data_IF_424627540019
#
_entry.id   IF_424627540019
#
_cell.length_a   1.000
_cell.length_b   1.000
_cell.length_c   1.000
_cell.angle_alpha   90.00
_cell.angle_beta   90.00
_cell.angle_gamma   90.00
#
_symmetry.space_group_name_H-M   'P 1'
#
loop_
_entity.id
_entity.type
_entity.pdbx_description
1 polymer ?
#
# COMPACT_ATOMS: atom_id res chain seq x y z
N UNK A 1 -40.27 6.92 18.31
CA UNK A 1 -39.37 8.23 18.02
C UNK A 1 -38.09 7.09 18.17
N UNK A 2 -37.42 6.77 16.74
CA UNK A 2 -36.66 5.82 16.44
C UNK A 2 -34.59 7.08 16.41
N UNK A 3 -34.11 6.70 17.34
CA UNK A 3 -32.59 7.14 17.42
C UNK A 3 -31.78 6.90 16.21
N UNK A 4 -31.27 8.13 15.32
CA UNK A 4 -30.58 8.04 13.97
C UNK A 4 -29.04 7.48 14.99
N UNK A 5 -28.26 6.46 14.03
CA UNK A 5 -26.84 6.22 14.60
C UNK A 5 -26.33 7.76 13.93
N UNK A 6 -25.08 7.81 14.70
CA UNK A 6 -24.31 9.00 14.38
C UNK A 6 -23.00 8.06 14.18
N UNK A 7 -22.32 8.38 13.69
CA UNK A 7 -21.52 7.87 13.30
C UNK A 7 -20.12 9.01 12.48
N UNK A 8 -18.97 9.30 13.22
CA UNK A 8 -17.73 10.17 12.80
C UNK A 8 -17.11 9.28 12.48
N UNK A 9 -16.79 10.34 11.16
CA UNK A 9 -15.47 9.74 10.20
C UNK A 9 -14.70 10.78 10.33
N UNK A 10 -13.41 10.70 10.50
CA UNK A 10 -12.46 11.74 10.13
C UNK A 10 -11.41 11.23 9.06
N UNK A 11 -10.91 11.71 8.22
CA UNK A 11 -9.99 11.50 7.14
C UNK A 11 -9.38 12.79 6.70
N UNK A 12 -7.84 12.35 6.57
CA UNK A 12 -6.82 13.38 6.19
C UNK A 12 -6.71 13.18 4.59
N UNK A 13 -6.75 14.19 3.60
CA UNK A 13 -6.52 14.38 2.23
C UNK A 13 -5.43 15.41 2.80
N UNK A 14 -4.19 15.13 2.05
CA UNK A 14 -3.12 16.41 2.04
C UNK A 14 -3.04 17.03 3.11
N UNK A 15 -2.73 16.50 4.10
CA UNK A 15 -2.89 17.07 5.58
C UNK A 15 -4.03 17.91 6.19
N UNK A 16 -5.15 17.51 5.87
CA UNK A 16 -6.21 18.20 6.01
C UNK A 16 -7.10 17.23 6.84
N UNK A 17 -7.26 17.51 7.91
CA UNK A 17 -8.62 16.80 9.13
C UNK A 17 -9.88 17.05 8.52
N UNK A 18 -11.08 16.18 8.18
CA UNK A 18 -12.44 16.67 8.12
C UNK A 18 -12.65 15.72 9.29
N UNK A 19 -13.81 15.96 9.79
CA UNK A 19 -14.37 15.29 10.94
C UNK A 19 -15.64 14.99 10.57
N UNK A 20 -16.66 14.32 9.89
CA UNK A 20 -17.75 14.19 9.28
C UNK A 20 -18.61 13.26 9.87
N UNK A 21 -19.86 14.16 10.74
CA UNK A 21 -20.90 13.47 11.51
C UNK A 21 -22.03 13.38 10.28
N UNK A 22 -22.25 11.82 10.26
CA UNK A 22 -23.48 11.79 9.79
C UNK A 22 -24.49 11.02 10.15
N UNK A 23 -25.74 11.73 9.41
CA UNK A 23 -26.81 11.52 10.04
C UNK A 23 -27.71 10.71 9.15
N UNK A 24 -28.13 9.30 9.72
CA UNK A 24 -28.76 8.16 8.77
C UNK A 24 -30.22 8.28 9.16
N UNK A 25 -31.19 9.05 8.49
CA UNK A 25 -32.95 8.54 8.93
C UNK A 25 -33.13 6.76 8.94
N UNK A 26 -33.42 6.30 10.09
CA UNK A 26 -34.02 5.12 10.22
C UNK A 26 -35.42 4.96 9.42
N UNK A 27 -35.40 4.93 8.54
CA UNK A 27 -36.56 5.05 7.33
C UNK A 27 -36.65 3.97 6.08
N UNK A 28 -35.98 3.62 5.68
CA UNK A 28 -35.64 3.17 4.47
C UNK A 28 -34.51 2.06 4.16
N UNK A 29 -33.74 1.91 5.25
CA UNK A 29 -32.99 0.36 5.40
C UNK A 29 -33.47 -0.28 5.43
N UNK A 30 -34.60 -1.01 5.56
CA UNK A 30 -35.20 -2.29 5.54
C UNK A 30 -35.96 -2.77 4.45
N UNK A 31 -36.14 -1.86 3.43
CA UNK A 31 -36.65 -2.13 2.15
C UNK A 31 -35.24 -2.27 1.34
N UNK A 32 -34.38 -2.53 1.41
CA UNK A 32 -32.87 -2.21 0.78
C UNK A 32 -32.60 -3.93 1.93
N UNK A 33 -32.48 -4.29 2.76
CA UNK A 33 -32.42 -5.39 3.56
C UNK A 33 -32.89 -6.57 3.04
N UNK A 34 -34.48 -6.90 2.43
CA UNK A 34 -34.70 -8.13 1.82
C UNK A 34 -34.57 -7.33 0.51
N UNK A 35 -34.46 -7.02 -0.17
CA UNK A 35 -33.93 -6.94 -1.79
C UNK A 35 -32.04 -7.59 -1.47
N UNK A 36 -30.99 -7.39 -0.43
CA UNK A 36 -30.06 -7.85 -0.30
C UNK A 36 -29.71 -9.57 0.16
N UNK A 37 -30.80 -10.37 0.78
CA UNK A 37 -30.61 -11.42 1.61
C UNK A 37 -30.58 -12.52 0.20
N UNK A 38 -30.31 -12.35 -0.99
CA UNK A 38 -30.04 -13.40 -1.93
C UNK A 38 -28.53 -13.65 -2.00
N UNK A 39 -27.78 -12.44 -2.11
CA UNK A 39 -26.33 -13.16 -2.82
C UNK A 39 -25.74 -13.03 -1.42
N UNK A 40 -24.73 -14.01 -1.86
CA UNK A 40 -23.42 -14.15 -0.63
C UNK A 40 -22.61 -12.63 -1.07
N UNK A 41 -23.18 -11.97 0.38
CA UNK A 41 -22.61 -10.48 0.81
C UNK A 41 -20.51 -10.68 0.72
N UNK A 42 -20.33 -10.35 -0.68
CA UNK A 42 -18.68 -10.62 -1.28
C UNK A 42 -18.56 -9.39 -0.05
N UNK A 43 -17.50 -9.46 1.19
CA UNK A 43 -17.16 -8.58 1.82
C UNK A 43 -15.73 -7.54 1.01
N UNK A 44 -16.17 -6.63 0.60
CA UNK A 44 -15.27 -5.87 -0.43
C UNK A 44 -13.99 -5.22 0.68
N UNK A 45 -14.11 -5.66 1.87
CA UNK A 45 -12.68 -4.83 2.98
C UNK A 45 -11.60 -5.93 2.85
N UNK A 46 -10.73 -5.56 2.77
CA UNK A 46 -9.33 -6.17 2.77
C UNK A 46 -9.04 -6.75 1.14
N UNK A 47 -9.70 -6.42 0.13
CA UNK A 47 -9.66 -6.41 -1.18
C UNK A 47 -9.02 -5.84 -2.57
N UNK A 48 -8.85 -5.87 -3.54
CA UNK A 48 -8.21 -5.54 -4.39
C UNK A 48 -9.51 -5.92 -5.68
N UNK A 49 -10.31 -4.86 -6.08
CA UNK A 49 -11.02 -5.27 -7.74
C UNK A 49 -10.41 -4.90 -8.69
N UNK A 50 -9.42 -5.53 -9.84
CA UNK A 50 -9.29 -5.36 -11.21
C UNK A 50 -9.95 -4.95 -11.89
N UNK A 51 -10.35 -3.97 -12.73
CA UNK A 51 -11.41 -3.61 -13.83
C UNK A 51 -10.69 -2.89 -15.06
N UNK A 52 -11.09 -2.74 -16.22
CA UNK A 52 -10.82 -2.56 -17.68
C UNK A 52 -11.76 -1.77 -17.99
N UNK A 53 -11.03 -0.12 -18.81
CA UNK A 53 -12.22 0.52 -19.39
C UNK A 53 -11.68 0.41 -20.76
N UNK A 54 -12.03 -0.44 -21.71
CA UNK A 54 -11.27 -0.74 -23.01
C UNK A 54 -11.49 0.00 -24.43
N UNK A 55 -12.68 1.18 -23.99
CA UNK A 55 -12.54 1.95 -24.88
C UNK A 55 -11.86 3.19 -24.88
N UNK A 56 -11.09 3.51 -23.70
CA UNK A 56 -10.09 4.44 -23.16
C UNK A 56 -8.52 3.97 -22.85
N UNK A 57 -8.21 2.51 -23.37
CA UNK A 57 -7.10 1.46 -23.28
C UNK A 57 -6.52 2.20 -21.71
N UNK A 58 -7.57 1.94 -20.64
CA UNK A 58 -7.28 2.33 -19.53
C UNK A 58 -7.65 0.76 -18.78
N UNK A 59 -6.81 0.76 -17.59
CA UNK A 59 -6.68 -0.80 -16.99
C UNK A 59 -6.82 0.47 -15.38
N UNK A 60 -7.70 -0.23 -14.45
CA UNK A 60 -7.77 0.14 -13.32
C UNK A 60 -7.72 -0.83 -11.98
N UNK A 61 -7.78 -0.52 -10.63
CA UNK A 61 -7.91 -1.24 -10.03
C UNK A 61 -8.66 -0.18 -8.67
N UNK A 62 -9.62 -1.06 -7.75
CA UNK A 62 -10.04 -0.57 -6.58
C UNK A 62 -9.67 -1.43 -5.49
N UNK A 63 -9.20 -0.71 -4.67
CA UNK A 63 -8.71 -1.29 -3.22
C UNK A 63 -9.26 -1.12 -2.00
N UNK A 64 -10.05 -1.81 -1.09
CA UNK A 64 -10.75 -1.49 0.24
C UNK A 64 -9.21 -2.11 1.31
N UNK A 65 -8.61 -1.58 2.25
CA UNK A 65 -8.53 -1.85 3.33
C UNK A 65 -9.21 -1.38 5.11
N UNK A 66 -8.99 -2.18 5.98
CA UNK A 66 -10.12 -2.64 6.96
C UNK A 66 -9.59 -3.24 7.83
N UNK A 67 -9.57 -4.65 8.03
CA UNK A 67 -8.65 -5.30 9.16
C UNK A 67 -7.40 -5.44 8.86
N UNK A 68 -6.97 -5.28 7.87
CA UNK A 68 -5.38 -5.30 7.66
C UNK A 68 -4.84 -4.21 7.96
N UNK A 69 -5.08 -2.99 8.24
CA UNK A 69 -4.84 -1.99 8.45
C UNK A 69 -4.97 -1.50 10.40
N UNK A 70 -5.88 -2.40 10.46
CA UNK A 70 -5.52 -2.64 12.07
C UNK A 70 -4.71 -3.47 12.98
N UNK A 71 -4.04 -4.35 11.82
CA UNK A 71 -3.49 -5.87 11.83
C UNK A 71 -1.86 -5.43 11.48
N UNK A 72 -1.82 -4.20 10.86
CA UNK A 72 -0.93 -4.03 10.90
C UNK A 72 -0.29 -2.54 11.57
N UNK A 73 -1.24 -2.02 12.23
CA UNK A 73 -0.71 -0.81 12.72
C UNK A 73 -0.58 -1.01 14.42
N UNK A 74 -1.34 -2.26 15.01
CA UNK A 74 -1.00 -2.81 15.89
C UNK A 74 0.00 -3.55 16.59
N UNK A 75 0.70 -3.47 15.58
CA UNK A 75 2.71 -4.10 15.98
C UNK A 75 3.52 -2.98 16.21
N UNK A 76 2.86 -1.93 15.98
CA UNK A 76 3.81 -0.42 16.48
C UNK A 76 2.96 0.54 17.10
N UNK A 77 3.38 1.28 18.59
CA UNK A 77 2.38 2.32 18.93
C UNK A 77 3.01 3.56 18.03
N UNK A 78 1.91 3.91 16.74
CA UNK A 78 2.27 4.90 16.11
C UNK A 78 2.01 6.17 16.50
N UNK A 79 2.37 7.36 16.86
CA UNK A 79 1.11 8.68 16.59
C UNK A 79 0.40 8.76 14.96
N UNK A 80 -1.05 9.67 15.49
CA UNK A 80 -1.69 9.56 14.38
C UNK A 80 -1.12 10.03 12.91
N UNK A 81 -0.14 10.51 12.67
CA UNK A 81 0.50 11.43 11.40
C UNK A 81 1.18 10.29 11.01
N UNK A 82 1.86 9.45 11.86
CA UNK A 82 2.39 8.05 11.16
C UNK A 82 1.76 7.16 10.68
N UNK A 83 0.35 7.05 11.62
CA UNK A 83 -0.63 5.91 11.21
C UNK A 83 -1.35 6.04 9.74
N UNK A 84 -1.44 7.49 9.91
CA UNK A 84 -1.82 8.03 8.41
C UNK A 84 -1.11 7.49 6.90
N UNK A 85 0.24 8.11 7.48
CA UNK A 85 1.54 7.61 6.13
C UNK A 85 1.88 6.36 6.00
N UNK A 86 1.53 5.54 6.79
CA UNK A 86 1.34 4.16 6.64
C UNK A 86 0.18 3.11 5.94
N UNK A 87 -1.02 3.62 6.75
CA UNK A 87 -2.49 3.70 6.11
C UNK A 87 -1.70 3.68 4.25
N UNK A 88 -1.47 5.16 3.65
CA UNK A 88 -1.47 5.40 2.50
C UNK A 88 -0.46 4.62 1.50
N UNK A 89 0.52 4.30 2.45
CA UNK A 89 1.73 3.15 1.70
C UNK A 89 0.95 1.97 1.60
N UNK A 90 0.07 1.44 2.90
CA UNK A 90 -0.14 -0.04 2.71
C UNK A 90 -1.04 0.24 1.89
N UNK A 91 -1.90 0.99 1.34
CA UNK A 91 -3.10 1.02 -0.09
C UNK A 91 -2.55 1.56 -0.92
N UNK A 92 -1.53 1.77 -1.73
CA UNK A 92 -0.59 2.34 -2.58
C UNK A 92 0.33 0.86 -2.59
N UNK A 93 0.20 -0.15 -2.06
CA UNK A 93 1.29 -0.97 -2.06
C UNK A 93 0.22 -2.16 -2.25
N UNK A 94 -0.97 -2.43 -1.91
CA UNK A 94 -2.30 -3.13 -2.56
C UNK A 94 -2.91 -2.88 -4.27
N UNK A 95 -2.71 -1.81 -4.03
CA UNK A 95 -3.15 -1.16 -5.84
C UNK A 95 -2.10 -1.72 -6.54
N UNK A 96 -0.77 -1.30 -6.40
CA UNK A 96 0.40 -1.61 -7.58
C UNK A 96 0.99 -3.10 -6.93
N UNK A 97 0.60 -3.52 -6.11
CA UNK A 97 1.20 -4.95 -5.92
C UNK A 97 0.50 -6.14 -6.12
N UNK A 98 -0.75 -5.81 -7.36
CA UNK A 98 -2.14 -6.61 -7.69
C UNK A 98 -2.12 -6.30 -8.97
N UNK A 99 -1.00 -4.95 -9.57
CA UNK A 99 -0.68 -5.28 -11.21
C UNK A 99 0.07 -6.39 -11.97
N UNK A 100 0.83 -6.78 -11.03
CA UNK A 100 1.80 -7.72 -11.06
C UNK A 100 1.53 -9.11 -10.65
N UNK A 101 2.01 -10.27 -11.93
CA UNK A 101 2.23 -11.75 -11.04
C UNK A 101 3.19 -11.86 -10.77
N UNK A 102 3.47 -11.41 -9.38
CA UNK A 102 4.45 -11.67 -8.76
C UNK A 102 4.56 -13.08 -7.96
N UNK A 103 5.48 -13.51 -8.23
CA UNK A 103 6.04 -14.69 -7.26
C UNK A 103 6.56 -14.62 -6.34
N UNK A 104 7.10 -13.66 -5.62
CA UNK A 104 8.29 -12.87 -4.91
C UNK A 104 7.64 -12.07 -3.65
N UNK A 105 7.98 -10.40 -4.36
CA UNK A 105 7.99 -9.40 -3.48
C UNK A 105 8.43 -8.53 -4.25
N UNK A 106 7.12 -7.69 -4.04
CA UNK A 106 7.24 -5.93 -4.05
C UNK A 106 7.33 -5.19 -3.11
N UNK A 107 8.72 -4.42 -2.86
CA UNK A 107 8.61 -3.08 -1.78
C UNK A 107 8.26 -2.10 -2.10
N UNK A 108 7.60 -1.02 -1.34
CA UNK A 108 7.71 0.17 -1.83
C UNK A 108 8.30 1.21 -0.94
N UNK A 109 9.20 1.76 -0.66
CA UNK A 109 10.24 2.47 0.24
C UNK A 109 9.91 3.96 -0.07
N UNK A 110 10.13 4.77 0.72
CA UNK A 110 10.17 6.35 1.75
C UNK A 110 11.46 6.66 2.21
N UNK A 111 12.38 6.83 1.56
CA UNK A 111 13.47 7.37 2.49
C UNK A 111 13.64 9.11 2.43
N UNK A 112 13.53 9.73 3.92
CA UNK A 112 13.75 11.02 3.61
C UNK A 112 14.63 11.61 4.80
N UNK A 113 15.37 12.33 5.19
CA UNK A 113 16.39 13.15 5.84
C UNK A 113 15.76 14.22 6.91
N UNK A 114 14.64 14.36 6.94
CA UNK A 114 13.49 14.73 7.89
C UNK A 114 13.38 13.83 8.76
N UNK A 115 12.24 13.98 10.11
CA UNK A 115 11.73 13.26 11.51
C UNK A 115 11.18 12.04 11.11
N UNK A 116 10.75 11.64 9.74
CA UNK A 116 10.53 10.43 9.33
C UNK A 116 11.18 9.80 8.55
N UNK A 117 12.11 9.01 8.90
CA UNK A 117 13.43 8.52 8.24
C UNK A 117 13.10 7.42 7.40
N UNK A 118 12.03 6.55 7.42
CA UNK A 118 11.47 5.48 6.22
C UNK A 118 9.90 5.29 6.50
N UNK A 119 9.43 5.14 5.24
CA UNK A 119 8.51 4.30 5.14
C UNK A 119 8.83 2.51 4.38
N UNK A 120 8.42 1.84 4.80
CA UNK A 120 8.46 0.78 3.89
C UNK A 120 7.04 -0.75 4.00
N UNK A 121 7.00 -0.65 2.95
CA UNK A 121 5.73 -1.73 2.67
C UNK A 121 6.23 -2.67 1.81
N UNK A 122 5.53 -4.23 1.55
CA UNK A 122 5.88 -5.03 0.87
C UNK A 122 4.46 -5.76 0.39
N UNK A 123 4.59 -6.19 -0.49
CA UNK A 123 3.39 -7.09 -0.95
C UNK A 123 3.91 -8.27 -1.38
N UNK A 124 3.69 -9.59 -0.64
CA UNK A 124 3.75 -10.95 -1.60
C UNK A 124 2.45 -11.29 -2.40
N UNK A 125 2.58 -11.92 -3.50
CA UNK A 125 1.65 -12.30 -4.34
C UNK A 125 1.22 -13.45 -3.69
N UNK A 126 -0.09 -14.40 -4.07
CA UNK A 126 -0.61 -15.29 -3.34
C UNK A 126 -0.30 -16.59 -3.86
N UNK A 127 0.18 -17.44 -3.14
CA UNK A 127 0.58 -19.18 -3.10
C UNK A 127 0.30 -19.46 -4.65
N UNK A 128 -0.89 -19.93 -4.00
CA UNK A 128 -2.01 -20.37 -5.42
C UNK A 128 -3.21 -19.06 -5.51
N UNK A 129 -3.70 -19.43 -6.69
CA UNK A 129 -5.25 -18.72 -6.86
C UNK A 129 -6.45 -18.66 -5.70
N UNK A 130 -6.29 -18.08 -5.35
CA UNK A 130 -7.89 -17.64 -4.57
C UNK A 130 -7.28 -17.71 -3.38
N UNK A 131 -5.66 -17.72 -2.92
CA UNK A 131 -5.25 -17.54 -1.50
C UNK A 131 -5.00 -15.70 -1.53
N UNK A 132 -5.43 -15.48 -0.30
CA UNK A 132 -4.83 -14.05 -0.22
C UNK A 132 -3.40 -13.64 -0.50
N UNK A 133 -2.84 -12.51 -1.06
CA UNK A 133 -1.69 -11.72 -1.06
C UNK A 133 -1.67 -11.32 0.21
N UNK A 134 -0.70 -11.04 0.73
CA UNK A 134 0.01 -10.43 1.94
C UNK A 134 0.85 -9.28 2.08
N UNK A 135 0.44 -8.33 2.61
CA UNK A 135 1.08 -7.23 3.28
C UNK A 135 1.55 -6.54 4.28
N UNK A 136 2.53 -5.61 4.57
CA UNK A 136 3.07 -5.34 5.59
C UNK A 136 3.89 -4.38 5.64
N UNK A 137 4.10 -3.53 6.50
CA UNK A 137 4.80 -2.34 6.52
C UNK A 137 5.00 -1.93 7.48
N UNK A 138 6.21 -0.72 7.53
CA UNK A 138 6.72 -0.03 9.25
C UNK A 138 7.23 0.99 8.70
N UNK A 139 7.11 1.54 9.83
CA UNK A 139 7.36 3.10 9.41
C UNK A 139 8.82 3.34 10.48
N UNK A 140 10.12 4.20 10.39
CA UNK A 140 10.83 4.40 11.19
C UNK A 140 10.85 6.02 11.23
N UNK A 141 10.92 6.62 12.21
CA UNK A 141 10.77 7.85 12.70
C UNK A 141 11.48 8.41 14.27
N UNK A 142 11.96 9.94 14.09
CA UNK A 142 12.58 10.45 15.49
C UNK A 142 11.22 10.89 16.17
N UNK A 143 10.96 10.03 17.56
CA UNK A 143 9.85 10.42 18.26
C UNK A 143 9.75 11.66 19.21
N UNK A 144 11.36 12.11 18.81
CA UNK A 144 11.73 13.90 19.59
C UNK A 144 11.13 15.04 18.50
N UNK A 145 11.46 14.33 17.36
CA UNK A 145 11.70 15.61 16.47
C UNK A 145 10.06 16.10 15.64
N UNK A 146 9.25 14.90 15.60
CA UNK A 146 8.03 14.44 15.15
C UNK A 146 6.90 15.70 15.67
N UNK A 147 6.62 16.45 14.32
CA UNK A 147 5.33 17.43 14.77
C UNK A 147 3.72 16.86 14.59
N UNK A 148 3.11 16.45 15.44
CA UNK A 148 2.30 15.99 15.63
C UNK A 148 1.15 15.84 15.14
N UNK A 149 0.76 18.03 14.66
CA UNK A 149 -0.01 18.33 14.15
C UNK A 149 0.54 19.27 12.99
N UNK A 150 1.58 18.53 12.76
CA UNK A 150 2.24 19.17 11.06
C UNK A 150 1.53 18.31 10.21
N UNK A 151 1.68 18.90 8.92
CA UNK A 151 1.83 17.97 7.55
C UNK A 151 2.72 16.50 7.72
N UNK A 152 2.01 15.26 7.59
CA UNK A 152 3.26 14.37 7.95
C UNK A 152 4.42 13.96 6.66
N UNK A 153 3.56 14.05 5.13
CA UNK A 153 4.36 14.72 4.07
C UNK A 153 5.65 15.21 4.00
N UNK A 154 5.17 16.77 4.43
CA UNK A 154 6.26 17.38 4.82
C UNK A 154 7.20 17.43 5.89
N UNK A 155 7.31 16.02 6.68
CA UNK A 155 7.75 15.48 7.70
C UNK A 155 8.90 14.49 7.04
N UNK A 156 8.59 13.98 6.34
CA UNK A 156 9.98 13.13 5.35
C UNK A 156 11.31 14.04 5.04
N UNK A 157 10.82 15.34 4.54
CA UNK A 157 12.02 15.55 4.30
C UNK A 157 12.73 15.47 2.83
N UNK A 158 13.44 15.97 2.53
CA UNK A 158 14.10 15.69 0.86
C UNK A 158 14.55 14.07 1.36
N UNK A 159 14.20 13.24 0.11
CA UNK A 159 14.35 11.94 -0.52
C UNK A 159 14.23 11.35 -1.35
N UNK A 160 13.68 9.97 -1.28
CA UNK A 160 13.37 9.04 -2.52
C UNK A 160 12.07 8.51 -2.09
N UNK A 161 11.48 7.77 -2.91
CA UNK A 161 10.08 7.26 -3.37
C UNK A 161 11.06 6.08 -4.49
N UNK A 162 11.26 4.42 -3.28
CA UNK A 162 11.60 3.36 -4.23
C UNK A 162 10.43 2.70 -4.55
N UNK A 163 10.47 1.56 -5.93
CA UNK A 163 9.60 0.46 -6.21
C UNK A 163 11.10 -0.23 -6.02
N UNK A 164 11.00 -1.83 -5.77
CA UNK A 164 11.67 -2.91 -5.06
C UNK A 164 10.98 -3.90 -5.98
N UNK A 165 11.35 -4.70 -7.25
CA UNK A 165 10.85 -5.70 -7.14
C UNK A 165 11.74 -7.13 -7.09
N UNK A 166 11.30 -8.18 -6.26
CA UNK A 166 11.98 -9.48 -6.18
C UNK A 166 11.71 -10.68 -6.91
N UNK A 167 12.59 -10.63 -7.88
CA UNK A 167 11.53 -12.11 -8.67
C UNK A 167 12.44 -13.12 -8.12
N UNK A 168 12.84 -13.44 -7.10
CA UNK A 168 13.64 -14.59 -6.88
C UNK A 168 15.19 -14.59 -6.92
N UNK A 169 15.63 -16.01 -6.32
CA UNK A 169 17.21 -16.31 -5.85
C UNK A 169 18.10 -15.97 -7.18
N UNK A 170 17.57 -16.32 -8.55
CA UNK A 170 18.78 -16.42 -9.50
C UNK A 170 18.00 -15.69 -10.38
N UNK A 171 17.60 -14.08 -9.65
CA UNK A 171 17.34 -12.86 -10.49
C UNK A 171 17.65 -12.05 -9.79
N UNK A 172 17.95 -10.77 -10.67
CA UNK A 172 18.65 -9.64 -9.94
C UNK A 172 17.33 -8.63 -9.70
N UNK A 173 17.41 -8.10 -8.57
CA UNK A 173 16.23 -7.61 -8.10
C UNK A 173 16.20 -5.92 -8.91
N UNK A 174 15.02 -6.33 -9.85
CA UNK A 174 14.64 -4.68 -10.11
C UNK A 174 14.33 -3.66 -9.21
N UNK A 175 15.05 -2.43 -8.80
CA UNK A 175 15.04 -1.19 -8.40
C UNK A 175 14.77 0.38 -9.62
N UNK A 176 13.63 0.79 -9.05
CA UNK A 176 13.66 2.46 -10.10
C UNK A 176 13.01 3.08 -8.78
N UNK A 177 13.74 3.91 -8.50
CA UNK A 177 14.05 5.34 -7.87
C UNK A 177 13.93 6.92 -8.02
N UNK A 178 13.06 7.50 -8.18
CA UNK A 178 12.54 9.17 -8.11
C UNK A 178 12.74 10.36 -6.99
N UNK A 179 12.97 11.08 -6.85
CA UNK A 179 13.16 12.07 -5.68
C UNK A 179 11.63 11.87 -5.28
N UNK A 180 11.40 12.65 -3.63
CA UNK A 180 10.26 12.77 -3.13
C UNK A 180 9.76 14.66 -3.90
N UNK A 181 8.45 14.46 -4.40
CA UNK A 181 7.83 15.38 -5.18
C UNK A 181 6.20 15.61 -4.48
N UNK A 182 5.83 16.16 -5.14
CA UNK A 182 4.17 16.12 -5.69
C UNK A 182 3.75 16.25 -4.26
N UNK A 183 3.78 16.53 -2.76
CA UNK A 183 2.91 17.10 -2.00
C UNK A 183 2.51 15.99 -1.23
N UNK A 184 2.76 14.42 -1.95
CA UNK A 184 1.90 12.98 -1.06
C UNK A 184 2.44 11.86 -1.73
N UNK A 185 2.44 10.86 -0.81
CA UNK A 185 3.05 9.23 -1.37
C UNK A 185 2.59 9.24 -2.49
N UNK A 186 1.26 9.00 -2.76
CA UNK A 186 0.29 8.94 -4.48
C UNK A 186 1.00 9.86 -5.49
N UNK A 187 1.10 11.15 -5.11
CA UNK A 187 2.11 11.70 -6.10
C UNK A 187 3.55 11.41 -6.80
N UNK A 188 4.23 11.06 -5.44
CA UNK A 188 4.92 10.31 -5.51
C UNK A 188 5.46 8.83 -6.03
N UNK A 189 4.12 8.17 -6.50
CA UNK A 189 3.76 6.43 -7.27
C UNK A 189 3.81 7.46 -8.42
N UNK A 190 2.62 8.24 -8.77
CA UNK A 190 2.67 8.77 -9.86
C UNK A 190 3.87 9.33 -10.90
N UNK A 191 4.74 10.05 -9.89
CA UNK A 191 6.20 10.24 -10.88
C UNK A 191 6.87 9.08 -10.91
N UNK A 192 6.89 8.32 -9.74
CA UNK A 192 7.79 7.00 -10.64
C UNK A 192 7.22 6.53 -11.73
N UNK A 193 6.18 6.07 -11.65
CA UNK A 193 5.38 5.74 -12.69
C UNK A 193 5.42 6.04 -13.96
N UNK A 194 5.50 7.57 -13.93
CA UNK A 194 5.61 8.38 -15.29
C UNK A 194 7.36 8.47 -15.77
N UNK A 195 8.25 8.14 -14.59
CA UNK A 195 9.81 8.49 -15.06
C UNK A 195 10.60 7.13 -15.30
N UNK A 196 10.18 6.19 -14.51
CA UNK A 196 10.90 4.76 -14.64
C UNK A 196 10.03 3.74 -15.28
N UNK A 197 8.68 3.69 -15.75
CA UNK A 197 8.12 2.93 -16.09
C UNK A 197 7.06 3.32 -17.56
N UNK A 198 7.20 4.82 -17.79
CA UNK A 198 6.52 5.37 -18.83
C UNK A 198 5.25 4.93 -19.02
N UNK A 199 4.34 4.54 -17.98
CA UNK A 199 3.06 4.87 -17.24
C UNK A 199 2.21 5.62 -17.42
N UNK A 200 1.82 6.07 -18.14
CA UNK A 200 0.39 6.99 -17.13
C UNK A 200 -0.43 6.68 -16.29
N UNK A 201 -0.19 7.17 -14.66
CA UNK A 201 -0.41 6.57 -13.60
C UNK A 201 -1.72 7.43 -12.85
N UNK A 202 -2.52 7.20 -12.34
CA UNK A 202 -3.55 8.34 -11.24
C UNK A 202 -3.83 7.53 -10.30
N UNK A 203 -3.80 8.37 -9.08
CA UNK A 203 -4.45 7.57 -7.69
C UNK A 203 -5.00 8.71 -7.19
N UNK A 204 -6.77 7.99 -6.42
CA UNK A 204 -7.28 8.77 -5.90
C UNK A 204 -7.63 7.83 -4.96
N UNK A 205 -6.62 8.47 -3.59
CA UNK A 205 -6.86 7.45 -2.27
C UNK A 205 -7.99 8.61 -1.11
N UNK A 206 -8.30 7.94 -0.23
CA UNK A 206 -9.18 8.16 0.79
C UNK A 206 -8.55 7.12 2.43
N UNK A 207 -8.32 7.58 3.28
CA UNK A 207 -8.37 6.81 4.41
C UNK A 207 -8.21 7.84 5.99
N UNK A 208 -8.60 7.34 7.04
CA UNK A 208 -9.33 7.91 8.12
C UNK A 208 -9.68 7.00 9.31
N UNK A 209 -9.26 7.23 10.07
CA UNK A 209 -10.01 7.04 11.76
C UNK A 209 -11.13 6.84 11.79
N UNK A 210 -12.25 5.74 11.28
CA UNK A 210 -13.57 5.38 11.28
C UNK A 210 -13.99 4.94 12.93
N UNK A 211 -15.15 5.79 13.85
CA UNK A 211 -15.55 5.60 14.99
C UNK A 211 -17.00 5.45 15.09
N UNK A 212 -17.35 4.06 14.93
CA UNK A 212 -18.61 3.31 15.36
C UNK A 212 -19.20 3.34 16.23
N UNK A 213 -20.49 4.30 16.23
CA UNK A 213 -21.16 4.24 17.62
C UNK A 213 -21.51 2.94 18.01
N UNK A 214 -21.44 1.55 17.82
CA UNK A 214 -21.07 0.46 18.31
C UNK A 214 -20.04 -0.02 19.08
N UNK A 215 -18.87 0.97 19.06
CA UNK A 215 -17.71 0.67 20.25
C UNK A 215 -16.34 0.29 18.96
N UNK A 216 -16.84 -0.70 17.85
CA UNK A 216 -15.71 -0.62 16.52
C UNK A 216 -15.07 1.16 16.56
N UNK A 217 -13.56 0.63 16.48
CA UNK A 217 -13.01 2.04 15.75
C UNK A 217 -11.82 1.37 15.53
N UNK A 218 -11.05 2.17 13.97
CA UNK A 218 -9.95 1.45 13.46
C UNK A 218 -9.99 2.32 12.14
N UNK A 219 -8.88 1.74 11.49
CA UNK A 219 -8.33 2.71 10.24
C UNK A 219 -8.86 2.19 8.92
N UNK A 220 -9.06 2.54 7.97
CA UNK A 220 -9.97 2.32 6.48
C UNK A 220 -9.22 2.89 5.65
N UNK A 221 -9.30 2.34 4.85
CA UNK A 221 -8.78 3.04 3.54
C UNK A 221 -9.24 2.45 2.38
N UNK A 222 -9.31 3.70 1.18
CA UNK A 222 -9.68 2.76 0.37
C UNK A 222 -9.17 4.11 -1.18
N UNK A 223 -9.25 3.19 -2.23
CA UNK A 223 -8.37 3.82 -3.08
C UNK A 223 -9.01 3.11 -4.46
N UNK A 224 -8.35 4.32 -5.81
CA UNK A 224 -8.36 3.87 -7.20
C UNK A 224 -7.15 4.38 -7.70
N UNK A 225 -6.85 3.37 -8.42
CA UNK A 225 -5.82 3.24 -9.45
C UNK A 225 -6.07 3.31 -10.89
N UNK A 226 -6.13 4.41 -11.95
CA UNK A 226 -5.81 4.19 -13.25
C UNK A 226 -4.48 4.31 -13.51
N UNK A 227 -4.31 3.46 -15.26
CA UNK A 227 -2.91 3.17 -15.40
C UNK A 227 -3.66 3.16 -16.84
N UNK A 228 -2.83 4.15 -17.82
CA UNK A 228 -3.13 4.44 -19.51
C UNK A 228 -2.38 2.45 -20.00
N UNK A 229 -3.07 2.18 -20.77
CA UNK A 229 -2.43 0.90 -21.29
C UNK A 229 -1.35 1.54 -22.96
N UNK A 230 -0.65 1.24 -22.83
CA UNK A 230 0.23 1.73 -24.50
C UNK A 230 -0.17 0.63 -25.21
N UNK A 231 -0.47 0.86 -26.32
CA UNK A 231 -0.68 0.30 -27.75
C UNK A 231 0.65 -0.69 -28.31
N UNK A 232 0.41 -1.40 -28.72
CA UNK A 232 1.68 -2.24 -28.83
C UNK A 232 2.46 -1.46 -30.12
N UNK A 233 3.66 -0.33 -29.97
CA UNK A 233 3.75 -0.05 -31.21
C UNK A 233 3.83 1.48 -30.62
N UNK A 234 3.74 2.11 -29.84
CA UNK A 234 3.97 3.46 -28.71
C UNK A 234 5.06 3.76 -28.90
N UNK A 235 5.49 4.98 -30.36
CA UNK A 235 6.89 5.06 -29.79
C UNK A 235 7.45 5.85 -28.14
N UNK A 236 8.61 5.40 -27.73
CA UNK A 236 9.35 5.76 -26.64
C UNK A 236 9.26 7.73 -27.06
N UNK A 237 8.54 8.23 -26.31
CA UNK A 237 8.27 10.34 -26.25
C UNK A 237 9.92 10.29 -26.09
N UNK A 238 10.68 10.58 -26.36
CA UNK A 238 11.86 11.47 -25.98
C UNK A 238 11.97 12.75 -25.83
N UNK A 239 11.26 13.14 -24.33
CA UNK A 239 10.96 14.44 -23.95
C UNK A 239 11.91 14.88 -23.38
N UNK A 240 13.42 15.72 -23.85
CA UNK A 240 14.30 16.07 -23.10
C UNK A 240 14.21 16.88 -21.77
N UNK A 241 12.51 17.54 -20.94
CA UNK A 241 11.97 17.71 -20.58
C UNK A 241 10.86 17.66 -20.01
N UNK A 242 10.24 17.25 -19.24
CA UNK A 242 9.08 16.89 -18.36
C UNK A 242 8.59 18.30 -18.21
N UNK A 243 7.05 18.30 -18.64
CA UNK A 243 6.02 19.09 -17.69
C UNK A 243 5.47 19.00 -16.09
N UNK A 244 6.42 18.73 -15.26
CA UNK A 244 6.06 18.72 -13.92
C UNK A 244 7.15 18.92 -13.29
N UNK A 245 7.28 19.04 -12.08
CA UNK A 245 7.84 19.93 -10.76
C UNK A 245 9.76 19.25 -11.22
N UNK A 246 10.37 20.10 -11.32
CA UNK A 246 11.87 19.93 -11.56
C UNK A 246 12.08 18.93 -12.97
N UNK A 247 10.85 19.38 -14.16
CA UNK A 247 11.07 18.90 -15.21
C UNK A 247 10.88 17.65 -15.29
N UNK A 248 10.03 16.85 -14.19
CA UNK A 248 9.60 15.18 -14.26
C UNK A 248 8.95 15.42 -15.38
N UNK A 249 8.79 14.03 -15.96
CA UNK A 249 8.13 13.75 -17.15
C UNK A 249 6.44 13.33 -16.18
N UNK A 250 5.17 13.70 -16.69
CA UNK A 250 4.26 13.57 -16.27
C UNK A 250 3.18 12.52 -17.65
N UNK A 251 1.77 12.13 -16.96
CA UNK A 251 1.09 11.33 -17.74
C UNK A 251 0.87 12.24 -19.06
N UNK A 252 0.65 13.29 -19.01
CA UNK A 252 0.61 14.07 -20.58
C UNK A 252 1.19 14.10 -21.46
N UNK A 253 2.91 14.19 -20.87
CA UNK A 253 3.71 13.96 -21.80
C UNK A 253 4.16 12.73 -22.42
N UNK A 254 2.96 11.78 -22.16
CA UNK A 254 3.80 10.59 -22.70
C UNK A 254 1.93 9.76 -23.37
N UNK A 255 1.24 10.81 -24.03
CA UNK A 255 0.06 10.40 -24.34
C UNK A 255 0.18 11.21 -25.59
N UNK A 256 -0.27 10.77 -26.40
CA UNK A 256 -0.45 10.92 -28.04
C UNK A 256 -2.16 10.72 -28.45
N UNK A 257 -2.53 12.16 -29.57
CA UNK A 257 -3.97 12.21 -30.16
C UNK A 257 -4.87 11.87 -28.87
N UNK A 258 -6.10 10.73 -29.04
CA UNK A 258 -7.05 10.79 -28.59
C UNK A 258 -7.20 9.82 -27.60
N UNK A 259 -5.89 9.46 -26.97
CA UNK A 259 -5.12 8.71 -25.37
C UNK A 259 -5.54 10.00 -24.55
N UNK A 260 -4.85 11.02 -25.08
CA UNK A 260 -5.13 12.31 -24.02
C UNK A 260 -6.45 13.18 -23.85
N UNK A 261 -7.28 12.84 -24.67
CA UNK A 261 -8.88 12.98 -24.37
C UNK A 261 -9.33 11.68 -23.50
N UNK A 262 -8.58 11.14 -23.62
CA UNK A 262 -9.59 9.39 -23.40
C UNK A 262 -8.98 9.44 -21.49
N UNK A 263 -7.61 10.09 -21.25
CA UNK A 263 -7.13 9.79 -20.27
C UNK A 263 -7.46 11.25 -19.23
N UNK A 264 -7.66 12.51 -20.04
CA UNK A 264 -8.11 13.18 -19.36
C UNK A 264 -9.44 13.22 -18.94
N UNK A 265 -10.70 12.79 -19.81
CA UNK A 265 -12.13 12.39 -19.38
C UNK A 265 -11.86 11.24 -18.15
N UNK A 266 -11.32 10.39 -18.19
CA UNK A 266 -11.18 9.38 -16.78
C UNK A 266 -10.65 9.67 -15.83
N UNK A 267 -9.84 10.73 -15.56
CA UNK A 267 -9.36 11.81 -14.54
C UNK A 267 -10.32 12.99 -14.39
N UNK A 268 -11.12 13.55 -15.06
CA UNK A 268 -12.12 14.29 -14.39
C UNK A 268 -13.17 13.35 -13.89
N UNK A 269 -13.64 12.01 -14.09
CA UNK A 269 -14.59 11.45 -13.47
C UNK A 269 -14.16 10.86 -12.25
N UNK A 270 -12.75 10.47 -12.34
CA UNK A 270 -12.30 9.94 -11.46
C UNK A 270 -12.38 10.90 -10.21
N UNK A 271 -11.68 12.67 -10.37
CA UNK A 271 -11.98 13.47 -9.34
C UNK A 271 -13.43 13.82 -8.88
N UNK A 272 -14.22 13.06 -9.94
CA UNK A 272 -15.57 13.42 -8.65
C UNK A 272 -15.89 12.41 -7.76
N UNK A 273 -14.93 11.24 -6.95
CA UNK A 273 -15.34 10.56 -6.15
C UNK A 273 -15.10 11.31 -4.83
N UNK A 274 -15.90 11.21 -4.03
CA UNK A 274 -15.83 11.14 -2.66
C UNK A 274 -15.14 10.47 -2.00
N UNK A 275 -14.53 10.97 -0.35
CA UNK A 275 -13.88 9.88 0.30
C UNK A 275 -14.32 8.90 0.65
N UNK A 276 -15.66 8.93 1.19
CA UNK A 276 -16.77 7.77 1.85
C UNK A 276 -16.82 6.74 1.15
N UNK A 277 -16.82 7.23 -0.91
CA UNK A 277 -17.21 6.54 -1.44
C UNK A 277 -16.27 5.34 -1.72
N UNK A 278 -14.98 6.15 -1.36
CA UNK A 278 -13.83 4.76 -1.40
C UNK A 278 -13.20 4.45 -0.19
N UNK A 279 -13.43 4.44 0.93
CA UNK A 279 -13.35 3.74 2.10
C UNK A 279 -14.53 2.87 2.31
N UNK A 280 -15.53 3.31 2.12
CA UNK A 280 -16.97 2.07 2.34
C UNK A 280 -17.31 2.53 3.58
N UNK A 281 -18.25 1.65 4.01
CA UNK A 281 -18.71 0.11 3.22
C UNK A 281 -20.22 0.32 2.16
N UNK A 282 -20.58 1.65 2.66
CA UNK A 282 -21.96 2.15 2.22
C UNK A 282 -22.33 1.82 0.46
N UNK A 283 -21.08 1.95 -0.09
CA UNK A 283 -21.14 1.61 -1.59
C UNK A 283 -20.27 0.68 -1.85
N UNK A 284 -20.43 -0.20 -2.72
CA UNK A 284 -19.30 -1.55 -3.46
C UNK A 284 -18.82 -0.57 -4.28
N UNK A 285 -17.47 -1.16 -4.53
CA UNK A 285 -16.63 -1.32 -5.41
C UNK A 285 -17.01 -1.25 -6.66
N UNK A 286 -17.67 -2.18 -7.17
CA UNK A 286 -18.43 -2.49 -8.47
C UNK A 286 -19.30 -1.22 -8.93
N UNK A 287 -20.19 -0.40 -7.48
CA UNK A 287 -21.28 0.19 -8.21
C UNK A 287 -20.68 1.45 -8.12
N UNK A 288 -19.48 1.72 -7.49
CA UNK A 288 -18.02 3.11 -7.47
C UNK A 288 -18.30 2.88 -8.49
N UNK A 289 -17.52 2.06 -9.56
CA UNK A 289 -17.18 1.94 -10.96
C UNK A 289 -18.47 2.25 -11.73
N UNK A 290 -19.02 1.58 -11.61
CA UNK A 290 -20.43 2.02 -12.69
C UNK A 290 -21.11 3.39 -12.41
N UNK A 291 -20.83 4.32 -11.08
CA UNK A 291 -21.26 5.22 -11.13
C UNK A 291 -20.37 6.17 -11.89
N UNK A 292 -19.04 6.07 -11.84
CA UNK A 292 -17.81 6.97 -12.19
C UNK A 292 -17.41 6.88 -13.75
N UNK A 293 -18.01 5.32 -14.11
CA UNK A 293 -17.64 4.98 -15.35
C UNK A 293 -18.64 4.71 -16.65
N UNK A 294 -20.11 4.73 -15.91
CA UNK A 294 -20.83 3.85 -16.68
C UNK A 294 -20.90 4.05 -18.57
N UNK A 295 -20.13 5.25 -18.89
CA UNK A 295 -20.63 5.46 -20.04
C UNK A 295 -19.09 4.33 -20.90
N UNK A 296 -18.38 4.04 -20.25
CA UNK A 296 -17.11 3.24 -20.39
C UNK A 296 -17.28 1.88 -20.52
N UNK A 297 -18.35 1.59 -20.00
CA UNK A 297 -18.68 -0.10 -19.52
C UNK A 297 -17.86 -0.67 -18.85
N UNK A 298 -17.03 -0.09 -17.47
CA UNK A 298 -16.10 -1.17 -17.00
C UNK A 298 -16.25 -2.64 -17.07
N UNK A 299 -15.22 -3.24 -17.66
CA UNK A 299 -15.13 -4.71 -17.18
C UNK A 299 -14.67 -5.06 -15.99
N UNK A 300 -15.48 -5.55 -15.04
CA UNK A 300 -14.48 -6.29 -13.63
C UNK A 300 -14.03 -7.10 -13.76
N UNK A 301 -12.77 -7.88 -13.24
CA UNK A 301 -12.47 -9.18 -12.87
C UNK A 301 -12.32 -9.57 -11.59
N UNK A 302 -12.12 -10.50 -11.15
CA UNK A 302 -11.87 -11.55 -10.29
C UNK A 302 -11.22 -10.54 -8.99
N UNK A 303 -11.91 -10.73 -7.89
CA UNK A 303 -11.62 -9.92 -6.76
C UNK A 303 -10.53 -10.57 -5.92
N UNK A 304 -9.22 -9.97 -5.85
CA UNK A 304 -8.31 -10.69 -5.20
C UNK A 304 -8.32 -9.80 -3.44
N UNK A 305 -8.34 -11.16 -2.57
CA UNK A 305 -8.41 -10.94 -1.63
C UNK A 305 -6.69 -10.37 -0.79
N UNK A 306 -6.44 -9.45 0.03
CA UNK A 306 -5.37 -9.10 0.44
C UNK A 306 -5.57 -9.05 1.84
N UNK A 307 -4.31 -9.81 3.11
CA UNK A 307 -4.12 -10.20 4.42
C UNK A 307 -3.12 -9.07 5.21
N UNK A 308 -2.62 -8.71 6.03
CA UNK A 308 -1.81 -8.79 6.59
C UNK A 308 -0.84 -10.48 6.94
N UNK A 309 0.40 -10.15 6.96
CA UNK A 309 1.38 -11.44 6.64
C UNK A 309 3.26 -10.95 6.59
N UNK A 310 3.29 -11.36 8.05
CA UNK A 310 4.87 -11.17 7.46
C UNK A 310 5.60 -12.66 7.16
N UNK A 311 6.88 -12.28 6.25
CA UNK A 311 7.62 -13.48 6.13
C UNK A 311 9.08 -13.67 6.78
N UNK A 312 9.02 -13.31 7.90
CA UNK A 312 9.95 -13.23 9.03
C UNK A 312 10.24 -15.12 9.53
N UNK A 313 11.14 -15.34 10.09
CA UNK A 313 11.80 -16.39 10.40
C UNK A 313 12.92 -16.34 10.85
N UNK A 314 13.20 -17.78 12.04
CA UNK A 314 14.63 -17.75 12.91
C UNK A 314 15.44 -18.08 11.77
N UNK A 315 15.42 -18.68 10.66
CA UNK A 315 16.25 -19.03 9.31
C UNK A 315 16.50 -17.66 8.84
N UNK A 316 15.68 -16.76 8.31
CA UNK A 316 15.87 -15.81 7.35
C UNK A 316 16.89 -14.92 8.40
N UNK A 317 16.58 -14.72 9.84
CA UNK A 317 17.69 -13.68 10.70
C UNK A 317 18.95 -14.33 10.81
N UNK A 318 18.79 -15.38 11.15
CA UNK A 318 19.74 -16.49 11.00
C UNK A 318 21.21 -16.38 9.83
N UNK A 319 20.22 -15.91 8.61
CA UNK A 319 21.20 -15.75 7.23
C UNK A 319 21.18 -14.34 7.39
N UNK A 320 20.60 -13.46 7.65
CA UNK A 320 21.11 -11.87 7.80
C UNK A 320 21.95 -11.83 8.51
N UNK A 321 22.33 -12.65 9.49
CA UNK A 321 23.55 -12.36 10.40
C UNK A 321 24.50 -13.18 10.01
N UNK A 322 24.79 -14.25 8.56
CA UNK A 322 25.58 -14.87 8.70
C UNK A 322 26.73 -14.07 7.94
N UNK A 323 26.97 -13.27 7.85
CA UNK A 323 27.59 -11.97 7.00
C UNK A 323 29.00 -11.36 7.75
N UNK A 324 28.52 -11.51 9.48
CA UNK A 324 29.19 -10.53 10.29
C UNK A 324 30.09 -11.84 11.11
N UNK A 325 31.04 -11.02 11.42
CA UNK A 325 32.26 -11.78 12.10
C UNK A 325 31.88 -12.17 13.44
N UNK A 326 32.91 -13.31 14.54
CA UNK A 326 32.36 -13.19 15.27
C UNK A 326 33.01 -12.11 16.56
N UNK A 327 33.58 -11.80 16.00
CA UNK A 327 34.09 -10.14 16.57
C UNK A 327 32.38 -9.15 16.50
N UNK A 328 31.90 -9.10 15.54
CA UNK A 328 30.64 -7.90 15.31
C UNK A 328 29.48 -8.74 16.39
N UNK A 329 28.97 -10.06 16.07
CA UNK A 329 28.30 -10.85 16.87
C UNK A 329 28.36 -10.49 18.55
N UNK A 330 29.89 -10.72 18.55
CA UNK A 330 30.05 -10.51 20.00
C UNK A 330 29.95 -8.62 20.73
N UNK A 331 29.84 -8.02 19.83
CA UNK A 331 29.42 -6.71 20.02
C UNK A 331 27.60 -6.36 20.48
N UNK A 332 27.29 -7.70 19.57
CA UNK A 332 25.66 -7.66 19.58
C UNK A 332 25.17 -8.13 20.63
N UNK A 333 25.85 -9.10 21.26
CA UNK A 333 25.64 -10.65 22.74
C UNK A 333 25.25 -9.15 23.60
N UNK A 334 24.06 -9.26 24.31
CA UNK A 334 23.52 -9.21 25.55
C UNK A 334 24.50 -9.74 26.49
N UNK A 335 24.33 -8.90 27.55
CA UNK A 335 24.76 -9.66 29.19
C UNK A 335 24.42 -11.29 29.62
N UNK A 336 23.16 -11.41 28.79
CA UNK A 336 22.98 -13.19 29.35
C UNK A 336 23.66 -14.01 28.41
N UNK A 337 24.44 -13.81 27.05
CA UNK A 337 25.19 -14.21 26.82
C UNK A 337 23.75 -14.62 25.49
N UNK A 338 23.04 -14.05 25.02
CA UNK A 338 21.88 -13.78 23.83
C UNK A 338 22.54 -12.92 22.60
N UNK A 339 22.28 -13.37 21.76
CA UNK A 339 21.67 -12.28 20.36
C UNK A 339 20.39 -12.25 20.31
N UNK A 340 19.99 -11.17 20.18
CA UNK A 340 18.62 -10.64 19.99
C UNK A 340 18.23 -10.00 18.43
N UNK A 341 16.79 -10.20 18.43
CA UNK A 341 16.50 -9.48 16.80
C UNK A 341 15.23 -9.52 16.97
N UNK A 342 14.88 -7.99 16.72
CA UNK A 342 13.09 -8.30 16.62
C UNK A 342 12.62 -7.65 14.85
N UNK A 343 11.84 -8.68 14.68
CA UNK A 343 11.15 -8.02 13.26
C UNK A 343 10.68 -6.73 13.38
N UNK A 344 10.99 -5.85 12.79
CA UNK A 344 10.21 -4.22 12.33
C UNK A 344 9.01 -4.36 11.71
N UNK A 345 8.37 -5.54 11.02
CA UNK A 345 7.34 -5.26 10.55
C UNK A 345 6.03 -5.99 11.36
N UNK A 346 6.58 -7.10 12.41
CA UNK A 346 5.61 -7.87 13.18
C UNK A 346 6.05 -8.30 14.74
N UNK A 347 6.91 -7.23 14.96
CA UNK A 347 7.18 -7.28 16.32
C UNK A 347 7.61 -8.17 16.91
N UNK A 348 7.96 -10.05 15.87
CA UNK A 348 8.51 -11.19 16.25
C UNK A 348 9.78 -10.66 16.87
N UNK A 349 9.98 -11.67 18.11
CA UNK A 349 11.28 -11.61 18.73
C UNK A 349 11.74 -12.74 18.73
N UNK A 350 13.11 -12.61 18.16
CA UNK A 350 14.10 -14.17 18.25
C UNK A 350 15.28 -14.07 19.11
N UNK A 351 15.47 -15.31 19.77
CA UNK A 351 16.93 -15.00 20.53
C UNK A 351 17.84 -16.33 19.66
N UNK A 352 19.36 -15.95 19.71
CA UNK A 352 19.95 -17.00 19.38
C UNK A 352 21.46 -17.11 20.15
N UNK A 353 21.83 -18.31 20.67
CA UNK A 353 22.93 -18.80 20.61
C UNK A 353 24.18 -17.71 19.76
N UNK A 354 25.10 -16.76 20.31
CA UNK A 354 26.06 -16.42 20.03
C UNK A 354 27.07 -16.99 18.94
N UNK A 355 27.49 -18.87 19.83
CA UNK A 355 28.34 -19.18 18.87
C UNK A 355 27.54 -20.01 17.72
N UNK A 356 26.52 -19.98 17.13
CA UNK A 356 25.74 -20.56 16.04
C UNK A 356 25.65 -19.26 15.34
N UNK A 357 26.59 -18.37 14.98
CA UNK A 357 25.83 -16.78 14.47
C UNK A 357 27.48 -16.24 13.58
N UNK A 358 26.95 -15.99 12.26
CA UNK A 358 28.13 -15.15 11.68
C UNK A 358 28.84 -16.15 10.95
N UNK A 359 29.95 -15.77 10.08
CA UNK A 359 30.35 -16.56 8.49
C UNK A 359 31.36 -17.72 9.27
N UNK A 360 31.96 -17.36 10.71
CA UNK A 360 32.79 -17.99 11.63
C UNK A 360 31.70 -19.27 12.50
N UNK A 361 30.67 -19.35 12.47
CA UNK A 361 29.50 -19.84 13.28
C UNK A 361 30.29 -21.70 12.63
N UNK A 362 30.44 -22.22 13.69
CA UNK A 362 30.54 -24.05 13.46
C UNK A 362 28.78 -24.55 13.05
N UNK A 363 29.44 -25.37 12.26
CA UNK A 363 27.97 -26.20 11.52
C UNK A 363 27.64 -27.05 12.90
N UNK A 364 25.68 -26.77 13.46
CA UNK A 364 25.44 -27.23 14.42
C UNK A 364 24.98 -29.03 13.82
N UNK A 365 25.36 -29.69 14.49
CA UNK A 365 24.84 -31.20 14.38
C UNK A 365 23.64 -31.76 13.99
N UNK A 366 23.07 -30.74 13.65
CA UNK A 366 21.62 -31.13 13.40
C UNK A 366 21.51 -31.18 12.33
N UNK A 367 22.73 -31.18 11.30
CA UNK A 367 22.98 -31.26 9.46
C UNK A 367 22.83 -32.71 8.96
N UNK A 368 23.68 -33.24 9.78
CA UNK A 368 24.66 -34.58 9.67
C UNK A 368 23.30 -35.77 9.49
N UNK A 369 22.14 -36.08 9.64
CA UNK A 369 20.95 -36.70 9.43
C UNK A 369 20.08 -36.92 8.12
N UNK A 370 20.74 -36.64 7.23
CA UNK A 370 19.96 -36.29 5.92
C UNK A 370 20.71 -36.79 5.09
N UNK A 371 21.63 -37.92 5.21
CA UNK A 371 22.83 -38.57 4.42
C UNK A 371 22.80 -40.17 4.43
N UNK A 372 21.48 -40.62 4.37
CA UNK A 372 21.72 -42.08 4.27
C UNK A 372 20.57 -42.90 3.36
#
# INVERSE_FOLDING_TARGET
>A
MGWGQIVSISFTRVGVRLDVLIWTSYGKANLWKELMTQSEEISWDDTVLPFQLDASDIRGRVARLDGLLDQVLAQHDYPPVIEALVAEMALLTALIGQTMKLRWKLSLQVRGDGPIRLIATDYYGPIDEGNPARIRAYASYDSDAIALKADGFTQIGKGYFAILIDQGEDMTPYQGITPISGGSLSACAEAYFAQSEQLPTRFSLAFGYSQEVSGNSGWRAGGIMLQHMPKAGAHVVSAAEGSGEGGLLTAVDMLLGDAIENWSRANILLDTVEELELVGPTISPSRLLLRLFNDEAPRIYDVQPVKFGCSCSEDRVRQSLSIYSAKDIGHMTTAANIVTADCQFCGAHYAFDPMTLGFEAKPTDADDNSSS
#
